data_IF_809221874077
#
_entry.id   IF_809221874077
#
_cell.length_a   1.000
_cell.length_b   1.000
_cell.length_c   1.000
_cell.angle_alpha   90.00
_cell.angle_beta   90.00
_cell.angle_gamma   90.00
#
_symmetry.space_group_name_H-M   'P 1'
#
loop_
_entity.id
_entity.type
_entity.pdbx_description
1 polymer ?
#
# COMPACT_ATOMS: atom_id res chain seq x y z
N UNK A 1 14.33 -17.33 14.76
CA UNK A 1 13.11 -17.61 15.17
C UNK A 1 12.08 -16.87 14.41
N UNK A 2 11.37 -17.19 13.57
CA UNK A 2 10.32 -16.50 12.56
C UNK A 2 9.01 -15.96 12.61
N UNK A 3 8.52 -14.82 12.72
CA UNK A 3 7.00 -14.32 13.33
C UNK A 3 6.52 -14.73 12.46
N UNK A 4 5.55 -15.99 12.35
CA UNK A 4 4.84 -16.36 11.29
C UNK A 4 3.44 -16.14 12.35
N UNK A 5 2.93 -15.54 11.80
CA UNK A 5 1.33 -15.31 11.89
C UNK A 5 0.46 -15.92 11.28
N UNK A 6 0.02 -16.69 12.47
CA UNK A 6 -0.87 -17.87 12.02
C UNK A 6 -2.31 -17.58 11.52
N UNK A 7 -2.83 -16.52 12.78
CA UNK A 7 -4.28 -16.05 12.51
C UNK A 7 -3.93 -14.42 12.40
N UNK A 8 -5.04 -13.99 11.68
CA UNK A 8 -5.72 -12.49 11.58
C UNK A 8 -6.09 -12.37 12.67
N UNK A 9 -6.01 -10.85 13.51
CA UNK A 9 -6.74 -10.88 14.51
C UNK A 9 -7.01 -11.77 15.63
N UNK A 10 -5.82 -12.58 15.90
CA UNK A 10 -6.53 -13.92 16.43
C UNK A 10 -7.19 -14.89 16.01
N UNK A 11 -8.52 -14.36 15.28
CA UNK A 11 -9.31 -15.33 15.06
C UNK A 11 -9.82 -15.57 13.41
N UNK A 12 -8.94 -14.93 12.84
CA UNK A 12 -9.78 -15.09 11.36
C UNK A 12 -8.63 -15.90 10.68
N UNK A 13 -8.87 -16.89 9.60
CA UNK A 13 -8.27 -17.60 9.03
C UNK A 13 -7.34 -16.60 8.30
N UNK A 14 -5.75 -16.48 7.96
CA UNK A 14 -4.24 -15.65 7.45
C UNK A 14 -4.94 -15.24 5.58
N UNK A 15 -5.75 -16.30 5.18
CA UNK A 15 -6.57 -15.92 3.47
C UNK A 15 -7.69 -14.36 3.94
N UNK A 16 -8.16 -14.73 4.98
CA UNK A 16 -9.33 -13.95 5.27
C UNK A 16 -8.82 -12.49 5.76
N UNK A 17 -7.68 -12.58 6.61
CA UNK A 17 -7.10 -11.31 6.81
C UNK A 17 -6.24 -10.72 5.69
N UNK A 18 -5.66 -11.66 4.41
CA UNK A 18 -5.49 -10.84 3.22
C UNK A 18 -6.37 -10.56 2.62
N UNK A 19 -7.40 -10.77 2.42
CA UNK A 19 -8.32 -10.28 1.68
C UNK A 19 -8.87 -9.36 1.72
N UNK A 20 -9.65 -9.02 3.25
CA UNK A 20 -9.73 -8.12 4.00
C UNK A 20 -8.61 -6.67 3.63
N UNK A 21 -7.23 -6.75 4.23
CA UNK A 21 -6.22 -5.79 3.80
C UNK A 21 -6.32 -5.84 1.80
N UNK A 22 -6.28 -6.38 1.49
CA UNK A 22 -6.78 -6.19 -0.17
C UNK A 22 -8.01 -5.02 -0.69
N UNK A 23 -9.03 -5.42 -0.03
CA UNK A 23 -10.21 -4.48 -0.06
C UNK A 23 -9.72 -2.62 0.71
N UNK A 24 -9.74 -3.24 2.01
CA UNK A 24 -9.44 -1.98 2.63
C UNK A 24 -7.83 -1.13 2.26
N UNK A 25 -7.14 -1.57 1.54
CA UNK A 25 -5.91 -0.96 1.09
C UNK A 25 -7.05 -0.54 -0.69
N UNK A 26 -7.46 -1.26 -1.39
CA UNK A 26 -8.08 -0.65 -2.71
C UNK A 26 -8.88 0.49 -2.24
N UNK A 27 -9.86 0.33 -1.37
CA UNK A 27 -10.87 1.67 -1.02
C UNK A 27 -9.83 2.97 -0.44
N UNK A 28 -8.99 2.60 0.68
CA UNK A 28 -7.93 3.90 0.58
C UNK A 28 -7.14 4.76 -0.48
N UNK A 29 -6.53 3.72 -1.09
CA UNK A 29 -5.51 4.35 -2.27
C UNK A 29 -7.26 5.04 -3.28
N UNK A 30 -8.04 4.69 -3.81
CA UNK A 30 -8.65 4.96 -4.96
C UNK A 30 -9.18 6.24 -4.08
N UNK A 31 -9.45 6.73 -2.68
CA UNK A 31 -9.93 7.96 -1.98
C UNK A 31 -8.40 8.83 -2.32
N UNK A 32 -7.21 8.10 -1.59
CA UNK A 32 -6.19 8.76 -2.13
C UNK A 32 -6.04 9.60 -3.74
N UNK A 33 -5.85 8.66 -4.33
CA UNK A 33 -6.09 8.91 -5.78
C UNK A 33 -7.02 10.52 -6.21
N UNK A 34 -8.09 10.03 -5.96
CA UNK A 34 -9.29 11.35 -6.13
C UNK A 34 -8.86 12.51 -5.31
N UNK A 35 -8.54 12.80 -4.12
CA UNK A 35 -8.05 13.72 -3.51
C UNK A 35 -6.88 14.03 -4.07
N UNK A 36 -5.68 13.64 -4.52
CA UNK A 36 -4.36 13.83 -5.41
C UNK A 36 -4.84 14.68 -6.67
N UNK A 37 -5.87 14.25 -7.78
CA UNK A 37 -6.61 14.57 -8.75
C UNK A 37 -7.20 16.25 -8.44
N UNK A 38 -8.14 15.90 -7.35
CA UNK A 38 -8.57 17.06 -6.83
C UNK A 38 -8.02 18.40 -6.77
N UNK A 39 -6.67 17.96 -5.74
CA UNK A 39 -5.69 19.10 -5.10
C UNK A 39 -4.80 19.69 -6.58
N UNK A 40 -4.51 18.69 -7.37
CA UNK A 40 -3.93 18.93 -8.76
C UNK A 40 -4.43 19.82 -9.82
N UNK A 41 -5.89 19.87 -9.84
CA UNK A 41 -6.69 20.66 -10.65
C UNK A 41 -6.83 21.95 -9.52
N UNK A 42 -7.06 21.89 -8.42
CA UNK A 42 -6.84 23.46 -7.52
C UNK A 42 -5.84 24.36 -8.36
N UNK A 43 -4.67 23.50 -7.92
CA UNK A 43 -3.27 23.77 -8.14
C UNK A 43 -3.08 24.78 -9.78
N UNK A 44 -3.76 23.82 -10.82
CA UNK A 44 -4.12 24.39 -12.04
C UNK A 44 -4.29 25.71 -11.93
N UNK A 45 -5.88 25.78 -11.30
CA UNK A 45 -6.55 27.38 -11.16
C UNK A 45 -5.80 28.27 -10.92
N UNK A 46 -4.86 28.13 -9.97
CA UNK A 46 -4.06 29.10 -8.41
C UNK A 46 -2.97 29.16 -9.09
N UNK A 47 -1.60 28.30 -9.61
CA UNK A 47 -0.46 28.61 -9.17
C UNK A 47 0.13 28.20 -10.36
N UNK A 48 0.52 26.85 -10.95
CA UNK A 48 1.04 26.54 -11.74
C UNK A 48 0.41 25.08 -12.85
N UNK A 49 0.10 25.46 -14.02
CA UNK A 49 -0.02 24.22 -14.74
C UNK A 49 1.03 23.18 -14.55
N UNK A 50 1.84 23.20 -14.82
CA UNK A 50 2.81 22.04 -14.93
C UNK A 50 3.22 21.10 -13.76
N UNK A 51 2.83 22.36 -12.50
CA UNK A 51 2.72 21.31 -11.05
C UNK A 51 1.36 20.66 -10.68
N UNK A 52 0.19 20.96 -11.14
CA UNK A 52 -0.80 20.61 -11.04
C UNK A 52 -0.99 19.12 -12.26
N UNK A 53 -0.02 19.33 -13.02
CA UNK A 53 -0.53 18.42 -14.21
C UNK A 53 0.36 16.99 -13.20
N UNK A 54 2.01 17.35 -13.18
CA UNK A 54 2.26 16.26 -12.43
C UNK A 54 1.88 15.81 -11.20
N UNK A 55 0.90 16.47 -10.44
CA UNK A 55 0.14 15.91 -8.95
C UNK A 55 -0.70 15.09 -9.76
N UNK A 56 -1.57 15.02 -10.53
CA UNK A 56 -2.54 14.67 -11.11
C UNK A 56 -2.30 13.08 -11.48
N UNK A 57 -0.97 13.45 -12.54
CA UNK A 57 -0.27 11.92 -12.96
C UNK A 57 -0.15 10.95 -11.97
N UNK A 58 0.58 11.69 -10.91
CA UNK A 58 1.01 10.83 -9.90
C UNK A 58 -0.18 10.56 -8.96
N UNK A 59 -1.18 11.06 -9.26
CA UNK A 59 -2.66 10.60 -8.28
C UNK A 59 -3.25 9.27 -8.80
N UNK A 60 -3.19 9.88 -10.56
CA UNK A 60 -3.91 8.13 -11.28
C UNK A 60 -3.02 7.25 -11.82
N UNK A 61 -1.63 7.15 -11.33
CA UNK A 61 -0.32 6.31 -11.19
C UNK A 61 -0.44 5.63 -10.17
N UNK A 62 -0.94 5.88 -9.01
CA UNK A 62 -0.99 5.46 -7.70
C UNK A 62 -2.35 4.85 -7.60
N UNK A 63 -3.24 5.44 -7.97
CA UNK A 63 -4.61 4.41 -8.20
C UNK A 63 -4.61 3.09 -9.04
N UNK A 64 -4.37 3.32 -10.30
CA UNK A 64 -4.09 2.43 -11.23
C UNK A 64 -3.27 1.23 -10.56
N UNK A 65 -1.63 1.76 -9.38
CA UNK A 65 -0.60 0.67 -9.33
C UNK A 65 -1.64 0.19 -8.07
N UNK A 66 -2.17 0.69 -6.96
CA UNK A 66 -2.61 0.12 -6.07
C UNK A 66 -3.66 -0.92 -6.30
N UNK A 67 -4.90 -0.48 -7.27
CA UNK A 67 -5.62 -1.59 -7.64
C UNK A 67 -5.06 -2.59 -8.48
N UNK A 68 -3.79 -2.32 -8.86
CA UNK A 68 -3.36 -3.87 -10.18
C UNK A 68 -2.85 -4.32 -8.65
N UNK A 69 -2.58 -4.01 -7.73
CA UNK A 69 -1.92 -4.81 -6.41
C UNK A 69 -2.96 -5.59 -5.42
N UNK A 70 -4.13 -4.93 -5.02
CA UNK A 70 -4.85 -5.20 -4.52
C UNK A 70 -5.82 -6.44 -5.20
N UNK A 71 -6.04 -6.61 -6.97
CA UNK A 71 -6.36 -7.43 -7.88
C UNK A 71 -5.33 -8.84 -7.36
N UNK A 72 -4.28 -8.50 -7.41
CA UNK A 72 -3.01 -9.37 -7.22
C UNK A 72 -3.24 -10.18 -6.39
N UNK A 73 -3.70 -9.22 -5.31
CA UNK A 73 -3.63 -10.23 -3.75
C UNK A 73 -4.54 -10.56 -3.70
N UNK A 74 -6.31 -10.53 -4.22
CA UNK A 74 -7.23 -11.22 -4.05
C UNK A 74 -7.13 -12.03 -4.78
N UNK A 75 -6.67 -11.84 -6.17
CA UNK A 75 -6.52 -13.22 -7.04
C UNK A 75 -5.65 -14.48 -6.61
N UNK A 76 -4.38 -13.28 -5.90
CA UNK A 76 -3.58 -14.91 -5.44
C UNK A 76 -3.96 -15.43 -4.61
N UNK A 77 -4.94 -14.63 -3.22
CA UNK A 77 -5.26 -15.46 -2.01
C UNK A 77 -6.30 -16.31 -2.60
N UNK A 78 -7.19 -16.30 -3.60
CA UNK A 78 -8.12 -17.26 -3.89
C UNK A 78 -7.96 -18.28 -4.84
N UNK A 79 -6.69 -18.13 -5.80
CA UNK A 79 -6.21 -18.83 -6.42
C UNK A 79 -5.16 -19.89 -5.77
N UNK A 80 -4.83 -20.03 -4.42
CA UNK A 80 -3.88 -19.84 -3.72
C UNK A 80 -2.34 -19.55 -4.63
N UNK A 81 -1.86 -18.79 -5.05
CA UNK A 81 -1.33 -18.42 -6.29
C UNK A 81 0.26 -17.64 -5.88
N UNK A 82 1.23 -18.66 -5.55
CA UNK A 82 2.38 -18.02 -4.77
C UNK A 82 2.64 -16.63 -5.57
N UNK A 83 2.76 -16.92 -7.03
CA UNK A 83 3.38 -16.02 -7.81
C UNK A 83 2.94 -14.37 -7.52
N UNK A 84 1.60 -14.64 -7.90
CA UNK A 84 0.28 -13.37 -8.07
C UNK A 84 0.98 -12.54 -6.82
N UNK A 85 1.20 -13.46 -5.32
CA UNK A 85 0.90 -12.89 -4.20
C UNK A 85 2.31 -12.34 -4.08
N UNK A 86 3.44 -13.15 -4.10
CA UNK A 86 4.80 -12.54 -4.00
C UNK A 86 5.22 -11.20 -5.28
N UNK A 87 4.06 -10.91 -6.07
CA UNK A 87 4.50 -9.57 -7.03
C UNK A 87 3.98 -8.43 -5.97
N UNK A 88 3.11 -8.97 -5.45
CA UNK A 88 2.14 -7.83 -4.54
C UNK A 88 2.75 -7.67 -3.12
N UNK A 89 3.60 -8.91 -2.58
CA UNK A 89 4.87 -8.69 -1.36
C UNK A 89 5.77 -7.38 -2.15
N UNK A 90 6.41 -7.96 -3.29
CA UNK A 90 7.27 -6.69 -4.04
C UNK A 90 6.63 -5.64 -3.51
N UNK A 91 5.40 -5.32 -4.33
CA UNK A 91 4.93 -3.63 -4.31
C UNK A 91 5.05 -3.21 -3.45
N UNK A 92 3.99 -4.14 -2.17
CA UNK A 92 3.89 -3.27 -0.61
C UNK A 92 5.76 -3.02 -0.25
N UNK A 93 6.65 -3.65 -0.47
CA UNK A 93 7.80 -3.41 -0.34
C UNK A 93 8.44 -1.75 -1.13
N UNK A 94 7.96 -1.94 -2.26
CA UNK A 94 8.70 -0.77 -2.43
C UNK A 94 7.60 0.84 -1.88
N UNK A 95 6.48 0.41 -1.70
CA UNK A 95 5.65 1.76 -1.27
C UNK A 95 6.01 1.80 0.42
N UNK A 96 6.52 0.76 0.85
CA UNK A 96 6.83 0.93 2.24
C UNK A 96 7.88 1.77 2.09
N UNK A 97 8.97 1.95 1.32
CA UNK A 97 10.26 1.94 1.21
C UNK A 97 10.15 3.47 0.60
N UNK A 98 9.14 3.85 -0.01
CA UNK A 98 8.55 5.44 -0.75
C UNK A 98 8.59 6.16 0.33
N UNK A 99 7.41 5.57 1.19
CA UNK A 99 6.32 6.42 2.24
C UNK A 99 8.16 6.66 3.65
N UNK A 100 8.91 5.44 3.67
CA UNK A 100 9.61 6.28 4.42
C UNK A 100 11.19 7.49 4.10
N UNK A 101 10.86 7.17 2.77
CA UNK A 101 11.68 8.06 1.98
C UNK A 101 11.08 9.69 2.32
N UNK A 102 9.89 9.64 2.35
CA UNK A 102 8.64 10.80 2.37
C UNK A 102 9.05 11.30 4.03
N UNK A 103 8.94 10.12 4.81
CA UNK A 103 8.96 10.74 6.05
C UNK A 103 10.26 11.24 6.64
N UNK A 104 11.57 10.87 6.24
CA UNK A 104 13.18 11.11 6.06
C UNK A 104 12.88 13.38 5.59
N UNK A 105 12.54 12.70 3.95
CA UNK A 105 12.22 14.19 3.36
C UNK A 105 11.51 15.38 4.16
N UNK A 106 10.28 15.19 4.58
CA UNK A 106 9.39 16.22 5.27
C UNK A 106 10.47 16.53 6.61
N UNK A 107 10.93 15.40 7.09
CA UNK A 107 11.51 15.80 8.63
C UNK A 107 12.73 16.67 8.20
N UNK A 108 13.53 16.94 7.22
CA UNK A 108 14.25 18.16 6.67
C UNK A 108 14.00 19.02 6.34
N UNK A 109 12.80 19.39 5.69
CA UNK A 109 12.23 20.21 4.57
C UNK A 109 11.45 21.52 5.83
N UNK A 110 11.98 22.48 5.76
CA UNK A 110 11.36 23.58 7.04
C UNK A 110 9.89 24.46 6.25
N UNK A 111 8.72 23.16 6.43
CA UNK A 111 7.79 24.00 6.57
C UNK A 111 6.37 24.22 7.27
N UNK A 112 5.36 25.09 7.55
CA UNK A 112 4.51 24.90 8.11
C UNK A 112 3.25 23.67 8.21
N UNK A 113 3.22 22.92 7.70
CA UNK A 113 2.42 21.67 7.65
C UNK A 113 3.10 20.38 8.04
N UNK A 114 4.79 20.31 8.59
CA UNK A 114 5.21 19.54 8.82
C UNK A 114 4.65 17.88 9.60
N UNK A 115 3.70 18.54 11.14
CA UNK A 115 2.98 17.87 12.23
C UNK A 115 2.00 16.80 11.53
N UNK A 116 1.00 17.63 10.88
CA UNK A 116 -0.12 16.56 9.91
C UNK A 116 0.51 16.05 8.99
N UNK A 117 1.42 16.16 8.00
CA UNK A 117 2.29 14.92 7.11
C UNK A 117 3.07 14.24 7.50
N UNK A 118 3.52 14.53 8.68
CA UNK A 118 4.56 13.12 9.40
C UNK A 118 3.32 12.54 10.67
N UNK A 119 2.69 12.90 10.92
CA UNK A 119 1.15 12.08 11.08
C UNK A 119 0.92 11.32 10.46
N UNK A 120 0.21 11.63 9.47
CA UNK A 120 -0.20 10.91 8.53
C UNK A 120 0.36 9.68 7.51
N UNK A 121 1.60 10.45 7.27
CA UNK A 121 2.77 9.65 6.91
C UNK A 121 3.12 8.42 8.00
N UNK A 122 3.44 8.45 9.43
CA UNK A 122 3.18 7.63 10.05
C UNK A 122 2.13 6.58 10.16
N UNK A 123 1.23 7.10 10.14
CA UNK A 123 0.34 6.22 10.24
C UNK A 123 -0.16 5.06 9.04
N UNK A 124 0.53 5.82 7.86
CA UNK A 124 0.70 4.95 6.62
C UNK A 124 1.40 4.11 6.68
N UNK A 125 2.81 4.15 7.35
CA UNK A 125 3.71 3.36 6.98
C UNK A 125 3.34 1.75 8.23
N UNK A 126 2.69 2.63 9.89
CA UNK A 126 2.25 1.32 10.24
C UNK A 126 1.17 0.26 9.63
N UNK A 127 0.34 0.81 8.92
CA UNK A 127 -0.38 0.29 8.31
C UNK A 127 0.03 -0.60 7.03
N UNK A 128 1.06 0.26 6.49
CA UNK A 128 2.25 -1.06 5.07
C UNK A 128 2.43 -1.73 5.98
N UNK A 129 3.71 -1.64 7.36
CA UNK A 129 3.97 -2.84 7.70
C UNK A 129 3.40 -3.90 8.29
N UNK A 130 2.11 -3.63 8.61
CA UNK A 130 1.09 -4.40 9.31
C UNK A 130 1.09 -5.56 8.24
N UNK A 131 0.46 -4.68 7.00
CA UNK A 131 0.06 -5.17 5.73
C UNK A 131 1.12 -6.17 4.95
N UNK A 132 1.98 -6.01 5.28
CA UNK A 132 3.67 -6.42 4.62
C UNK A 132 3.82 -7.98 5.37
N UNK A 133 3.67 -7.55 6.94
CA UNK A 133 3.72 -9.17 7.70
C UNK A 133 2.73 -10.00 7.65
N UNK A 134 1.54 -9.53 7.18
CA UNK A 134 0.75 -10.51 7.14
C UNK A 134 0.60 -11.48 5.59
N UNK A 135 0.95 -10.25 4.60
CA UNK A 135 0.84 -11.24 2.90
C UNK A 135 2.09 -11.67 2.83
N UNK A 136 3.34 -11.53 3.97
CA UNK A 136 4.28 -11.96 3.86
C UNK A 136 4.57 -13.53 4.72
N UNK A 137 3.44 -13.53 5.34
CA UNK A 137 3.29 -14.84 6.65
C UNK A 137 2.45 -15.62 4.87
N UNK A 138 1.47 -14.87 4.49
CA UNK A 138 0.48 -15.65 3.65
C UNK A 138 1.17 -16.25 2.30
N UNK A 139 2.39 -15.46 1.94
CA UNK A 139 3.39 -15.95 0.85
C UNK A 139 4.41 -17.16 1.04
N UNK A 140 4.87 -17.10 2.67
CA UNK A 140 5.63 -18.10 2.97
C UNK A 140 4.37 -19.78 3.33
N UNK A 141 3.59 -19.78 3.77
CA UNK A 141 2.16 -20.62 4.02
C UNK A 141 2.32 -21.63 2.16
N UNK A 142 1.94 -20.23 1.23
CA UNK A 142 1.84 -20.97 0.14
C UNK A 142 2.25 -21.64 -0.56
N UNK A 143 3.90 -21.16 0.10
CA UNK A 143 5.81 -22.07 -0.50
C UNK A 143 5.61 -23.30 0.13
N UNK A 144 5.29 -23.66 1.35
CA UNK A 144 5.39 -24.51 2.06
C UNK A 144 4.41 -25.44 1.10
N UNK A 145 2.89 -25.05 1.18
CA UNK A 145 2.29 -26.09 0.15
C UNK A 145 2.61 -26.82 -0.87
N UNK A 146 3.14 -25.60 -1.56
CA UNK A 146 3.87 -25.47 -2.99
C UNK A 146 5.03 -26.77 -3.05
N UNK A 147 6.01 -26.53 -1.79
CA UNK A 147 7.25 -27.26 -1.86
C UNK A 147 7.03 -28.73 -1.53
N UNK A 148 5.65 -29.18 -0.92
CA UNK A 148 4.70 -30.12 -0.34
C UNK A 148 3.70 -31.39 -1.28
N UNK A 149 3.88 -30.73 -2.29
CA UNK A 149 3.16 -31.04 -3.39
C UNK A 149 3.53 -32.01 -4.21
#
# INVERSE_FOLDING_TARGET
MMLRVKNFLCCMPLAVGALIIGYLSYALFIILGIILIYSGVCNIMENSIAFGIIIIAAGIVIACGYTAGSYLLIKGTRQRDFKKIQWYTIFILIALAVTVFILIFTCTVREQNKITVIIITSILSVIFLYSFIIVFSLQQMLKEEEEAS
#
